data_IF_551104006810
#
_entry.id   IF_551104006810
#
_cell.length_a   1.000
_cell.length_b   1.000
_cell.length_c   1.000
_cell.angle_alpha   90.00
_cell.angle_beta   90.00
_cell.angle_gamma   90.00
#
_symmetry.space_group_name_H-M   'P 1'
#
loop_
_entity.id
_entity.type
_entity.pdbx_description
1 polymer ?
#
# COMPACT_ATOMS: atom_id res chain seq x y z
N UNK A 1 -17.69 -20.53 -0.91
CA UNK A 1 -18.35 -21.28 0.75
C UNK A 1 -17.34 -21.04 1.79
N UNK A 2 -17.47 -20.32 2.82
CA UNK A 2 -16.54 -20.29 3.73
C UNK A 2 -17.04 -20.67 5.10
N UNK A 3 -16.62 -22.11 5.37
CA UNK A 3 -16.89 -23.16 6.60
C UNK A 3 -16.85 -21.95 7.61
N UNK A 4 -17.36 -22.70 8.87
CA UNK A 4 -17.54 -22.37 10.03
C UNK A 4 -16.02 -22.09 10.99
N UNK A 5 -14.95 -22.91 10.21
CA UNK A 5 -13.84 -23.68 10.89
C UNK A 5 -12.44 -22.84 9.86
N UNK A 6 -12.53 -22.41 8.82
CA UNK A 6 -12.08 -22.46 7.70
C UNK A 6 -10.76 -21.77 7.61
N UNK A 7 -10.74 -20.90 8.31
CA UNK A 7 -9.28 -20.19 8.65
C UNK A 7 -8.75 -21.08 9.95
N UNK A 8 -9.15 -21.82 10.35
CA UNK A 8 -8.99 -22.72 11.74
C UNK A 8 -7.71 -23.55 10.90
N UNK A 9 -8.17 -24.48 9.72
CA UNK A 9 -7.83 -25.73 9.30
C UNK A 9 -6.77 -24.98 7.99
N UNK A 10 -6.77 -23.65 7.34
CA UNK A 10 -5.65 -23.01 6.83
C UNK A 10 -4.44 -22.66 7.59
N UNK A 11 -4.68 -22.71 8.91
CA UNK A 11 -3.39 -22.00 10.03
C UNK A 11 -2.87 -23.63 10.05
N UNK A 12 -3.80 -25.06 10.50
CA UNK A 12 -3.59 -26.03 10.94
C UNK A 12 -2.51 -26.73 9.74
N UNK A 13 -3.08 -26.59 8.47
CA UNK A 13 -2.21 -26.63 6.61
C UNK A 13 -0.23 -26.01 7.04
N UNK A 14 -0.34 -25.05 7.62
CA UNK A 14 1.21 -24.07 7.96
C UNK A 14 1.72 -24.89 9.07
N UNK A 15 1.24 -25.87 9.84
CA UNK A 15 2.01 -26.16 11.02
C UNK A 15 2.53 -27.10 10.83
N UNK A 16 3.13 -27.87 10.81
CA UNK A 16 3.49 -29.54 10.07
C UNK A 16 4.12 -30.31 11.46
N UNK A 17 3.31 -31.43 11.78
CA UNK A 17 3.66 -31.87 12.48
C UNK A 17 2.60 -31.61 13.83
N UNK A 18 1.69 -30.55 13.48
CA UNK A 18 0.70 -30.37 14.78
C UNK A 18 -0.35 -31.18 14.42
N UNK A 19 -1.53 -31.44 15.63
CA UNK A 19 -2.64 -32.21 15.29
C UNK A 19 -4.01 -30.90 15.65
N UNK A 20 -5.25 -31.23 14.91
CA UNK A 20 -6.06 -30.24 15.47
C UNK A 20 -6.41 -30.85 17.09
N UNK A 21 -6.60 -31.72 17.47
CA UNK A 21 -7.18 -32.35 18.44
C UNK A 21 -6.07 -31.78 19.65
N UNK A 22 -4.51 -31.82 19.52
CA UNK A 22 -3.62 -31.09 20.20
C UNK A 22 -3.63 -29.63 20.61
N UNK A 23 -4.00 -28.91 19.38
CA UNK A 23 -4.04 -27.35 19.41
C UNK A 23 -5.53 -27.15 20.22
N UNK A 24 -6.58 -27.72 19.96
CA UNK A 24 -8.15 -27.69 20.51
C UNK A 24 -7.89 -27.83 22.27
N UNK A 25 -6.94 -28.98 22.41
CA UNK A 25 -7.10 -29.41 23.76
C UNK A 25 -6.59 -28.09 24.32
N UNK A 26 -5.50 -27.79 24.48
CA UNK A 26 -4.50 -26.61 24.83
C UNK A 26 -5.24 -25.29 24.85
N UNK A 27 -6.60 -24.95 24.14
CA UNK A 27 -7.80 -23.89 24.32
C UNK A 27 -8.62 -24.56 25.18
N UNK A 28 -8.90 -25.76 25.20
CA UNK A 28 -10.50 -25.92 25.43
C UNK A 28 -10.46 -26.62 26.73
N UNK A 29 -9.49 -27.47 27.54
CA UNK A 29 -9.84 -28.18 28.54
C UNK A 29 -10.41 -29.45 28.36
N UNK A 30 -10.58 -29.77 26.64
CA UNK A 30 -10.99 -31.34 26.79
C UNK A 30 -12.49 -30.85 25.68
N UNK A 31 -13.00 -30.23 25.55
CA UNK A 31 -14.05 -29.75 24.59
C UNK A 31 -13.63 -29.58 23.03
N UNK A 32 -14.88 -30.03 22.49
CA UNK A 32 -14.56 -30.25 20.69
C UNK A 32 -14.26 -28.28 20.39
N UNK A 33 -13.72 -28.26 18.60
CA UNK A 33 -13.56 -27.18 18.08
C UNK A 33 -14.73 -26.86 18.29
N UNK A 34 -16.13 -26.92 18.29
CA UNK A 34 -17.37 -26.36 18.06
C UNK A 34 -17.94 -25.78 18.75
N UNK A 35 -17.89 -27.04 19.81
CA UNK A 35 -18.04 -26.48 21.54
C UNK A 35 -17.48 -25.08 21.82
N UNK A 36 -15.79 -25.26 21.84
CA UNK A 36 -14.68 -24.18 22.38
C UNK A 36 -15.70 -22.85 21.28
N UNK A 37 -15.53 -22.51 20.28
CA UNK A 37 -16.07 -21.72 19.05
C UNK A 37 -17.79 -20.85 20.03
N UNK A 38 -18.44 -22.19 19.98
CA UNK A 38 -19.91 -21.51 20.71
C UNK A 38 -19.91 -21.40 22.19
N UNK A 39 -19.30 -21.78 23.32
CA UNK A 39 -19.57 -21.77 24.70
C UNK A 39 -18.00 -20.67 24.94
N UNK A 40 -16.83 -20.54 24.05
CA UNK A 40 -16.01 -19.82 24.74
C UNK A 40 -15.47 -19.02 23.46
N UNK A 41 -15.84 -17.72 22.71
CA UNK A 41 -15.75 -17.49 21.19
C UNK A 41 -14.35 -15.88 21.63
N UNK A 42 -14.43 -16.10 22.83
CA UNK A 42 -13.14 -14.93 23.17
C UNK A 42 -11.63 -16.07 23.25
N UNK A 43 -12.03 -17.44 23.97
CA UNK A 43 -10.86 -18.35 23.89
C UNK A 43 -10.63 -19.21 22.20
N UNK A 44 -11.73 -19.24 21.81
CA UNK A 44 -11.31 -19.20 19.98
C UNK A 44 -10.45 -18.50 19.46
N UNK A 45 -11.17 -17.05 19.55
CA UNK A 45 -9.90 -16.11 19.02
C UNK A 45 -8.62 -15.65 18.89
N UNK A 46 -8.33 -16.15 20.87
CA UNK A 46 -7.17 -16.27 21.22
C UNK A 46 -6.47 -17.22 20.37
N UNK A 47 -6.80 -18.78 20.54
CA UNK A 47 -6.55 -19.83 20.16
C UNK A 47 -5.91 -19.25 18.69
N UNK A 48 -6.72 -18.40 17.42
CA UNK A 48 -6.29 -18.04 16.22
C UNK A 48 -5.49 -17.04 16.16
N UNK A 49 -5.57 -16.06 16.91
CA UNK A 49 -4.59 -15.26 16.96
C UNK A 49 -3.43 -15.89 16.92
N UNK A 50 -2.77 -16.61 17.95
CA UNK A 50 -1.64 -17.44 18.97
C UNK A 50 -1.12 -18.48 17.84
N UNK A 51 -2.31 -19.03 16.58
CA UNK A 51 -1.78 -19.81 15.53
C UNK A 51 -1.32 -18.96 14.43
N UNK A 52 -2.03 -18.22 14.35
CA UNK A 52 -1.76 -16.85 13.42
C UNK A 52 -0.44 -16.16 13.25
N UNK A 53 0.03 -16.24 15.51
CA UNK A 53 1.58 -15.45 14.93
C UNK A 53 2.39 -16.52 14.48
N UNK A 54 2.27 -18.41 15.34
CA UNK A 54 3.32 -19.30 14.76
C UNK A 54 3.61 -19.39 13.48
N UNK A 55 2.00 -19.34 12.56
CA UNK A 55 1.92 -19.13 11.12
C UNK A 55 2.52 -18.20 10.05
N UNK A 56 2.30 -17.33 10.68
CA UNK A 56 3.38 -15.76 10.24
C UNK A 56 4.71 -16.20 9.66
N UNK A 57 5.07 -16.75 8.25
CA UNK A 57 5.71 -17.46 8.00
C UNK A 57 6.44 -15.89 7.50
N UNK A 58 7.89 -15.81 7.45
CA UNK A 58 8.82 -14.73 6.62
C UNK A 58 7.86 -14.39 5.41
N UNK A 59 7.66 -15.04 4.27
CA UNK A 59 6.89 -14.74 3.49
C UNK A 59 5.48 -13.79 3.65
N UNK A 60 4.90 -13.25 4.45
CA UNK A 60 3.84 -12.74 4.93
C UNK A 60 4.62 -11.03 5.28
N UNK A 61 5.73 -11.28 5.69
CA UNK A 61 6.33 -9.95 6.05
C UNK A 61 7.27 -9.24 5.14
N UNK A 62 7.88 -10.30 4.30
CA UNK A 62 8.62 -10.15 2.71
C UNK A 62 7.81 -9.40 2.05
N UNK A 63 6.46 -9.92 1.61
CA UNK A 63 5.19 -9.33 1.25
C UNK A 63 4.77 -8.12 1.38
N UNK A 64 4.88 -7.97 2.84
CA UNK A 64 4.12 -6.51 3.03
C UNK A 64 5.35 -5.16 3.39
N UNK A 65 6.78 -5.83 3.26
CA UNK A 65 7.75 -5.25 3.33
C UNK A 65 8.10 -4.11 1.37
N UNK A 66 7.93 -5.33 0.56
CA UNK A 66 7.83 -4.98 -0.69
C UNK A 66 6.73 -4.13 -1.16
N UNK A 67 5.47 -4.44 -0.48
CA UNK A 67 4.61 -3.77 -1.03
C UNK A 67 4.75 -2.15 0.03
N UNK A 68 5.34 -2.08 0.72
CA UNK A 68 5.77 -0.70 1.91
C UNK A 68 7.10 0.32 0.67
N UNK A 69 8.00 -0.95 0.28
CA UNK A 69 8.58 -0.48 -0.76
C UNK A 69 8.09 0.38 -1.79
N UNK A 70 7.09 -0.51 -2.37
CA UNK A 70 5.95 0.53 -3.92
C UNK A 70 5.71 1.74 -3.36
N UNK A 71 4.76 1.69 -2.51
CA UNK A 71 4.32 3.02 -1.55
C UNK A 71 5.19 3.79 -1.91
N UNK A 72 6.78 3.49 -0.77
CA UNK A 72 7.76 4.67 -0.93
C UNK A 72 7.96 5.45 -2.81
N UNK A 73 7.70 4.20 -3.50
CA UNK A 73 8.45 4.56 -4.65
C UNK A 73 7.87 5.29 -5.84
N UNK A 74 6.60 5.12 -5.28
CA UNK A 74 4.85 5.74 -6.43
C UNK A 74 5.27 6.82 -5.11
N UNK A 75 4.81 7.63 -3.88
CA UNK A 75 4.87 8.77 -3.62
C UNK A 75 6.27 9.35 -3.83
N UNK A 76 7.34 9.01 -4.14
CA UNK A 76 8.41 9.58 -4.46
C UNK A 76 8.33 9.82 -5.88
N UNK A 77 7.92 8.74 -6.64
CA UNK A 77 7.81 9.32 -8.32
C UNK A 77 6.78 10.38 -8.67
N UNK A 78 6.06 10.90 -7.86
CA UNK A 78 4.89 11.82 -7.78
C UNK A 78 5.96 13.18 -7.33
N UNK A 79 6.49 13.10 -6.35
CA UNK A 79 7.62 14.46 -5.79
C UNK A 79 8.36 14.87 -6.55
N UNK A 80 9.02 13.86 -7.61
CA UNK A 80 9.92 14.08 -8.56
C UNK A 80 9.23 14.48 -9.74
N UNK A 81 7.95 14.41 -9.84
CA UNK A 81 7.35 14.79 -11.02
C UNK A 81 6.60 16.47 -11.02
N UNK A 82 6.86 16.56 -9.54
CA UNK A 82 6.22 17.95 -8.91
C UNK A 82 7.15 19.06 -8.60
N UNK A 83 8.35 18.53 -8.99
CA UNK A 83 9.86 19.10 -8.69
C UNK A 83 9.56 19.39 -6.84
N UNK A 84 9.16 18.76 -6.05
CA UNK A 84 8.77 18.43 -4.49
C UNK A 84 9.92 18.28 -3.92
N UNK A 85 10.88 18.16 -4.77
CA UNK A 85 12.42 18.01 -4.03
C UNK A 85 13.71 18.78 -4.15
N UNK A 86 13.60 19.81 -4.83
CA UNK A 86 14.28 20.84 -5.22
C UNK A 86 14.85 21.51 -4.24
N UNK A 87 16.27 21.50 -3.55
CA UNK A 87 16.89 21.90 -2.49
C UNK A 87 16.84 20.94 -0.94
N UNK A 88 16.20 19.95 -1.18
CA UNK A 88 15.85 19.46 0.02
C UNK A 88 16.79 17.95 -0.10
N UNK A 89 17.43 17.73 1.22
CA UNK A 89 18.41 16.34 1.53
C UNK A 89 17.62 15.03 1.48
N UNK A 90 18.49 14.18 1.44
CA UNK A 90 18.06 12.07 1.05
C UNK A 90 17.10 12.41 2.56
N UNK A 91 17.53 12.66 3.60
CA UNK A 91 16.90 12.39 4.72
C UNK A 91 15.54 12.60 5.05
N UNK A 92 15.55 14.45 4.77
CA UNK A 92 14.13 15.30 4.57
C UNK A 92 13.25 14.55 3.81
N UNK A 93 13.60 14.31 2.56
CA UNK A 93 12.76 13.79 1.63
C UNK A 93 12.19 12.09 2.04
N UNK A 94 12.86 11.48 2.33
CA UNK A 94 12.06 10.12 2.97
C UNK A 94 11.28 10.33 4.15
N UNK A 95 11.42 11.03 5.29
CA UNK A 95 10.69 11.51 6.46
C UNK A 95 9.50 12.30 5.25
N UNK A 96 9.61 13.17 4.52
CA UNK A 96 8.06 13.25 3.47
C UNK A 96 7.39 12.70 2.98
N UNK A 97 8.15 11.59 2.49
CA UNK A 97 7.40 10.63 1.83
C UNK A 97 6.87 9.76 2.50
N UNK A 98 6.98 9.69 3.90
CA UNK A 98 6.66 8.95 4.91
C UNK A 98 5.12 9.28 5.40
N UNK A 99 5.83 10.22 6.03
CA UNK A 99 4.59 11.42 6.57
C UNK A 99 3.42 11.51 5.64
N UNK A 100 3.73 11.97 4.09
CA UNK A 100 2.21 12.08 3.35
C UNK A 100 1.78 10.66 2.90
N UNK A 101 2.80 8.98 2.88
CA UNK A 101 1.75 8.30 3.00
C UNK A 101 0.93 7.74 4.18
N UNK A 102 1.24 8.01 4.98
CA UNK A 102 0.58 8.15 6.66
C UNK A 102 -0.33 8.88 6.25
N UNK A 103 -0.92 9.98 6.10
CA UNK A 103 -1.84 10.91 5.75
C UNK A 103 -3.04 10.57 4.56
N UNK A 104 -2.53 10.21 4.02
CA UNK A 104 -3.36 9.27 2.92
C UNK A 104 -3.71 7.83 3.26
N UNK A 105 -3.18 7.50 4.35
CA UNK A 105 -3.38 6.03 4.68
C UNK A 105 -4.46 6.00 5.83
N UNK A 106 -4.42 7.33 6.24
CA UNK A 106 -5.18 7.51 7.89
C UNK A 106 -4.18 6.75 8.82
N UNK A 107 -2.95 6.96 8.71
CA UNK A 107 -2.70 6.10 9.95
C UNK A 107 -1.55 7.05 10.23
N UNK A 108 -0.69 7.05 11.99
CA UNK A 108 0.24 7.84 12.00
C UNK A 108 1.77 6.83 11.65
N UNK A 109 1.70 5.33 12.01
CA UNK A 109 2.57 4.61 11.59
C UNK A 109 2.62 3.70 10.16
N UNK A 110 3.76 3.94 9.63
CA UNK A 110 3.53 3.39 8.36
C UNK A 110 3.74 2.02 8.17
N UNK A 111 4.28 1.35 9.50
CA UNK A 111 4.63 0.22 9.45
C UNK A 111 3.09 -0.82 10.37
N UNK A 112 2.46 0.25 10.50
CA UNK A 112 0.97 -0.16 11.15
C UNK A 112 0.16 -0.42 9.55
N UNK A 113 0.39 0.26 8.58
CA UNK A 113 -0.40 0.07 7.05
C UNK A 113 -1.16 -1.53 6.96
N UNK A 114 -1.99 -1.77 7.03
CA UNK A 114 -2.68 -2.88 6.05
C UNK A 114 -2.79 -2.86 5.03
N UNK A 115 -2.43 -4.09 4.16
CA UNK A 115 -2.33 -4.45 2.68
C UNK A 115 -3.16 -3.53 1.64
N UNK A 116 -4.49 -3.33 2.38
CA UNK A 116 -5.48 -2.84 1.94
C UNK A 116 -5.51 -1.15 1.60
N UNK A 117 -4.36 -0.16 2.77
CA UNK A 117 -4.45 0.61 2.70
C UNK A 117 -3.27 0.68 2.05
N UNK A 118 -2.34 0.02 1.79
CA UNK A 118 -1.08 0.53 0.67
C UNK A 118 -1.57 0.25 -0.35
N UNK A 119 -2.07 -0.81 -0.90
CA UNK A 119 -2.55 -0.99 -2.18
C UNK A 119 -3.69 0.54 -2.40
N UNK A 120 -4.13 0.78 -1.73
CA UNK A 120 -4.94 2.20 -2.18
C UNK A 120 -3.81 3.43 -2.32
N UNK A 121 -2.91 3.33 -1.77
CA UNK A 121 -1.86 4.94 -1.18
C UNK A 121 -1.32 4.21 -2.62
N UNK A 122 -0.60 3.84 -2.91
CA UNK A 122 0.26 3.09 -4.07
C UNK A 122 -0.42 3.33 -5.43
N UNK A 123 -1.82 3.10 -5.73
CA UNK A 123 -2.73 3.09 -6.59
C UNK A 123 -3.11 4.36 -7.14
N UNK A 124 -3.57 5.32 -6.05
CA UNK A 124 -3.33 7.27 -5.85
C UNK A 124 -2.17 7.11 -6.71
N UNK A 125 -0.78 7.32 -5.98
CA UNK A 125 0.30 7.95 -6.03
C UNK A 125 0.34 7.59 -7.64
N UNK A 126 0.40 6.25 -7.66
CA UNK A 126 0.12 6.11 -9.76
C UNK A 126 -0.09 7.09 -10.66
N UNK A 127 -1.54 7.41 -10.21
CA UNK A 127 -2.61 7.93 -10.89
C UNK A 127 -3.08 9.40 -10.80
N UNK A 128 -1.70 9.66 -9.55
CA UNK A 128 -1.37 11.39 -9.87
C UNK A 128 0.13 11.37 -10.27
N UNK A 129 1.34 10.52 -10.23
CA UNK A 129 1.96 10.65 -11.43
C UNK A 129 1.83 10.92 -13.00
N UNK A 130 0.94 10.12 -13.25
CA UNK A 130 0.30 9.97 -14.68
C UNK A 130 -0.37 11.37 -14.75
N UNK A 131 -1.49 12.06 -14.47
CA UNK A 131 -1.72 13.01 -14.26
C UNK A 131 -0.73 14.69 -14.44
N UNK A 132 0.18 14.46 -12.99
CA UNK A 132 1.47 15.33 -12.91
C UNK A 132 2.49 15.40 -14.29
N UNK A 133 2.51 14.31 -14.95
CA UNK A 133 3.34 13.88 -16.45
C UNK A 133 2.36 14.66 -17.74
N UNK A 134 1.34 14.12 -17.80
CA UNK A 134 0.40 15.30 -18.38
C UNK A 134 0.33 16.34 -18.32
N UNK A 135 0.38 17.06 -17.28
CA UNK A 135 -0.04 18.29 -17.08
C UNK A 135 1.59 19.01 -17.49
N UNK A 136 2.62 18.59 -17.34
CA UNK A 136 3.81 19.00 -17.37
C UNK A 136 3.96 18.98 -19.12
N UNK A 137 3.40 17.53 -19.76
CA UNK A 137 3.76 18.09 -21.44
C UNK A 137 2.46 19.23 -21.98
N UNK A 138 1.48 19.40 -21.71
CA UNK A 138 0.56 20.37 -22.18
C UNK A 138 1.37 21.52 -21.67
N UNK A 139 1.61 21.52 -20.27
CA UNK A 139 2.47 23.11 -20.05
C UNK A 139 4.45 23.12 -21.31
N UNK A 140 4.89 21.99 -21.26
CA UNK A 140 5.62 22.23 -22.32
C UNK A 140 4.68 23.08 -23.54
N UNK A 141 3.99 21.87 -24.07
CA UNK A 141 3.35 22.35 -25.49
C UNK A 141 3.05 23.70 -25.72
N UNK A 142 2.27 24.64 -24.31
CA UNK A 142 2.16 25.44 -24.44
C UNK A 142 3.59 26.49 -24.45
N UNK A 143 4.41 26.42 -23.71
CA UNK A 143 5.53 27.08 -23.72
C UNK A 143 6.21 27.14 -25.13
N UNK A 144 6.12 26.05 -26.07
CA UNK A 144 6.68 25.87 -27.79
C UNK A 144 5.73 26.97 -28.40
N UNK A 145 4.32 26.66 -27.79
CA UNK A 145 3.98 27.57 -28.58
C UNK A 145 3.41 29.04 -28.46
N UNK A 146 3.60 29.58 -27.32
CA UNK A 146 4.20 30.84 -26.92
C UNK A 146 5.90 31.55 -27.29
N UNK A 147 6.50 30.49 -27.71
CA UNK A 147 7.54 30.76 -27.87
C UNK A 147 8.14 31.07 -29.53
N UNK A 148 6.95 30.70 -30.20
CA UNK A 148 7.10 30.96 -32.12
C UNK A 148 6.44 32.22 -31.75
N UNK A 149 7.70 33.12 -32.94
CA UNK A 149 7.59 34.40 -32.74
C UNK A 149 5.98 34.25 -34.07
N UNK A 150 5.46 35.19 -33.39
CA UNK A 150 4.14 35.37 -34.60
C UNK A 150 4.50 36.75 -34.63
N UNK A 151 4.40 37.32 -36.48
CA UNK A 151 4.43 38.57 -36.90
C UNK A 151 3.20 38.61 -37.18
N UNK A 152 2.14 39.83 -36.68
CA UNK A 152 1.75 40.35 -37.14
C UNK A 152 1.42 41.75 -37.94
N UNK A 153 0.99 41.92 -39.35
CA UNK A 153 0.98 42.70 -39.67
C UNK A 153 -0.67 42.89 -40.05
N UNK A 154 -1.25 44.15 -39.54
CA UNK A 154 -2.63 43.76 -40.08
C UNK A 154 -3.32 42.34 -39.66
N UNK A 155 -4.64 42.34 -40.81
CA UNK A 155 -5.42 41.08 -40.40
C UNK A 155 -4.79 39.82 -40.55
N UNK A 156 -2.98 39.79 -40.96
CA UNK A 156 -2.16 38.72 -41.49
C UNK A 156 -1.18 38.43 -40.15
N UNK A 157 -1.09 36.80 -39.95
CA UNK A 157 -0.11 36.91 -38.84
C UNK A 157 0.31 35.45 -39.93
N UNK A 158 1.35 35.07 -39.14
CA UNK A 158 2.44 34.16 -39.91
C UNK A 158 3.19 33.64 -38.61
N UNK A 159 3.50 32.84 -38.70
CA UNK A 159 3.91 31.29 -37.50
C UNK A 159 5.20 31.62 -37.97
N UNK A 160 6.49 32.10 -37.72
CA UNK A 160 7.83 31.27 -37.91
C UNK A 160 7.93 30.16 -37.65
N UNK A 161 8.35 29.38 -38.42
CA UNK A 161 9.44 27.99 -37.97
C UNK A 161 10.80 28.44 -37.11
N UNK A 162 10.74 27.25 -36.79
CA UNK A 162 12.05 27.03 -35.94
C UNK A 162 13.54 27.21 -36.19
#
# INVERSE_FOLDING_TARGET
MNGKFDLFFALLTKMPGVTKDDIVRQYSGGESLSELHERAPKVYKRMIEDMRKATAGEDDDQRADRMRKRVIASVAGYFDKVGLYIGIPRRERMQKIISTACRAAGVDDFNAMTEAQMRRVYNEFLRMQKVAEKAGKICEDIKEEGERKVIKRGCLSVVLPK
#
